data_IF_187703923395
#
_entry.id   IF_187703923395
#
_cell.length_a   1.000
_cell.length_b   1.000
_cell.length_c   1.000
_cell.angle_alpha   90.00
_cell.angle_beta   90.00
_cell.angle_gamma   90.00
#
_symmetry.space_group_name_H-M   'P 1'
#
loop_
_entity.id
_entity.type
_entity.pdbx_description
1 polymer ?
#
# COMPACT_ATOMS: atom_id res chain seq x y z
N UNK A 1 -7.69 -8.66 -13.42
CA UNK A 1 -6.83 -9.09 -13.27
C UNK A 1 -6.71 -10.12 -12.20
N UNK A 2 -6.62 -11.41 -12.59
CA UNK A 2 -6.02 -12.62 -11.26
C UNK A 2 -4.73 -12.09 -11.15
N UNK A 3 -4.81 -11.76 -9.56
CA UNK A 3 -3.64 -11.98 -8.72
C UNK A 3 -3.08 -13.10 -8.45
N UNK A 4 -2.02 -13.82 -8.89
CA UNK A 4 -1.82 -15.04 -7.79
C UNK A 4 -1.46 -14.94 -6.34
N UNK A 5 -2.01 -15.71 -5.39
CA UNK A 5 -1.53 -15.34 -4.01
C UNK A 5 0.07 -15.62 -3.57
N UNK A 6 0.41 -16.24 -4.71
CA UNK A 6 2.02 -16.56 -4.19
C UNK A 6 3.09 -15.05 -4.96
N UNK A 7 2.11 -14.18 -5.49
CA UNK A 7 3.06 -12.67 -6.08
C UNK A 7 3.06 -11.20 -5.30
N UNK A 8 2.31 -11.51 -4.30
CA UNK A 8 1.82 -10.25 -3.64
C UNK A 8 3.34 -10.42 -2.39
N UNK A 9 4.21 -9.15 -2.72
CA UNK A 9 5.27 -8.67 -1.85
C UNK A 9 5.90 -7.30 -1.66
N UNK A 10 4.94 -6.99 -2.08
CA UNK A 10 4.48 -5.57 -1.57
C UNK A 10 4.00 -4.72 -0.79
N UNK A 11 4.81 -4.01 0.48
CA UNK A 11 3.57 -3.37 1.61
C UNK A 11 2.68 -2.69 1.48
N UNK A 12 2.29 -2.24 0.26
CA UNK A 12 1.18 -1.31 0.05
C UNK A 12 -0.24 -2.49 -0.39
N UNK A 13 0.28 -3.28 -1.24
CA UNK A 13 -0.18 -4.63 -1.83
C UNK A 13 -0.78 -5.18 -0.66
N UNK A 14 0.24 -6.16 0.48
CA UNK A 14 -0.08 -6.97 1.26
C UNK A 14 -0.92 -6.29 2.23
N UNK A 15 -1.16 -4.72 2.78
CA UNK A 15 -1.80 -4.62 3.45
C UNK A 15 -3.36 -4.23 2.63
N UNK A 16 -3.73 -3.98 0.75
CA UNK A 16 -4.70 -4.33 0.72
C UNK A 16 -5.32 -5.46 0.58
N UNK A 17 -4.24 -6.30 0.40
CA UNK A 17 -4.67 -8.28 0.47
C UNK A 17 -5.32 -8.16 1.89
N UNK A 18 -4.74 -7.97 2.84
CA UNK A 18 -5.40 -8.71 4.25
C UNK A 18 -6.49 -8.04 4.72
N UNK A 19 -6.73 -6.35 4.29
CA UNK A 19 -7.60 -5.45 4.31
C UNK A 19 -9.12 -6.16 3.74
N UNK A 20 -8.62 -7.05 2.37
CA UNK A 20 -10.30 -7.41 1.60
C UNK A 20 -9.94 -9.08 1.76
N UNK A 21 -9.27 -9.57 2.47
CA UNK A 21 -9.41 -10.87 2.53
C UNK A 21 -9.28 -11.31 4.65
N UNK A 22 -9.44 -9.87 5.23
CA UNK A 22 -9.57 -10.24 6.53
C UNK A 22 -11.21 -10.51 7.00
N UNK A 23 -10.91 -11.88 6.96
CA UNK A 23 -12.81 -12.61 6.96
C UNK A 23 -13.04 -12.89 8.70
N UNK A 24 -12.99 -12.12 9.40
CA UNK A 24 -13.48 -11.88 10.85
C UNK A 24 -14.63 -10.61 10.98
N UNK A 25 -15.42 -11.12 10.07
CA UNK A 25 -16.61 -10.28 10.27
C UNK A 25 -16.95 -10.30 11.91
N UNK A 26 -16.78 -9.51 12.63
CA UNK A 26 -17.69 -9.63 13.95
C UNK A 26 -18.96 -9.37 13.78
N UNK A 27 -19.82 -9.76 14.83
CA UNK A 27 -21.19 -9.68 14.86
C UNK A 27 -21.45 -7.70 15.34
N UNK A 28 -20.59 -7.92 16.48
CA UNK A 28 -20.22 -6.57 16.84
C UNK A 28 -20.24 -4.99 15.75
N UNK A 29 -19.00 -5.85 15.03
CA UNK A 29 -19.26 -4.72 13.82
C UNK A 29 -19.57 -4.55 12.73
N UNK A 30 -20.94 -5.37 12.26
CA UNK A 30 -21.80 -5.47 12.00
C UNK A 30 -22.98 -4.19 12.39
N UNK A 31 -22.97 -4.39 14.31
CA UNK A 31 -23.62 -3.57 14.74
C UNK A 31 -23.61 -2.25 14.84
N UNK A 32 -22.47 -1.60 15.23
CA UNK A 32 -21.93 -0.58 15.39
C UNK A 32 -21.73 0.27 13.42
N UNK A 33 -22.22 -0.80 12.56
CA UNK A 33 -21.92 -0.41 11.26
C UNK A 33 -23.57 0.24 10.70
N UNK A 34 -25.13 -0.10 11.59
CA UNK A 34 -25.90 -0.63 11.02
C UNK A 34 -26.54 0.69 11.00
N UNK A 35 -26.08 1.77 11.81
CA UNK A 35 -26.57 2.90 11.59
C UNK A 35 -26.40 3.80 10.22
N UNK A 36 -25.62 3.40 9.40
CA UNK A 36 -25.64 3.59 7.96
C UNK A 36 -26.81 3.08 7.07
N UNK A 37 -27.82 2.70 7.89
CA UNK A 37 -29.15 2.14 6.83
C UNK A 37 -29.78 2.90 6.62
N UNK A 38 -29.54 4.17 7.72
CA UNK A 38 -30.21 5.71 7.72
C UNK A 38 -29.47 6.86 6.64
N UNK A 39 -28.62 6.10 6.24
CA UNK A 39 -28.21 7.27 5.17
C UNK A 39 -28.57 6.31 3.21
N UNK A 40 -28.88 7.53 2.75
CA UNK A 40 -28.67 7.34 1.19
C UNK A 40 -28.21 6.61 0.50
N UNK A 41 -28.56 5.55 -0.70
CA UNK A 41 -27.18 4.82 -0.90
C UNK A 41 -26.55 4.00 -0.27
N UNK A 42 -26.73 3.40 0.87
CA UNK A 42 -25.99 2.57 1.90
C UNK A 42 -26.83 0.95 1.03
N UNK A 43 -26.07 0.52 1.09
CA UNK A 43 -26.46 -1.27 0.81
C UNK A 43 -25.40 -2.25 1.54
N UNK A 44 -25.59 -3.19 1.34
CA UNK A 44 -24.43 -4.37 1.95
C UNK A 44 -23.07 -4.34 1.66
N UNK A 45 -22.41 -3.81 0.32
CA UNK A 45 -21.42 -3.83 -0.13
C UNK A 45 -21.14 -2.48 1.15
N UNK A 46 -21.61 -1.46 1.20
CA UNK A 46 -21.36 -0.03 2.20
C UNK A 46 -21.03 -0.55 3.53
N UNK A 47 -21.76 -1.47 3.93
CA UNK A 47 -22.01 -1.83 5.36
C UNK A 47 -20.63 -2.63 5.54
N UNK A 48 -20.44 -3.74 4.52
CA UNK A 48 -19.37 -4.28 4.74
C UNK A 48 -17.46 -3.65 4.57
N UNK A 49 -17.51 -2.90 4.03
CA UNK A 49 -16.75 -1.66 3.89
C UNK A 49 -16.71 -0.58 5.37
N UNK A 50 -17.80 -0.47 5.88
CA UNK A 50 -17.64 -0.03 7.05
C UNK A 50 -17.46 -0.94 8.20
N UNK A 51 -17.53 -2.22 8.16
CA UNK A 51 -17.23 -3.18 9.41
C UNK A 51 -15.90 -3.85 9.25
N UNK A 52 -15.18 -3.86 8.01
CA UNK A 52 -13.91 -4.00 7.18
C UNK A 52 -12.77 -2.52 8.31
N UNK A 53 -13.22 -1.71 8.26
CA UNK A 53 -12.61 -0.10 8.49
C UNK A 53 -13.04 -0.32 10.11
N UNK A 54 -14.17 -0.50 10.84
CA UNK A 54 -14.20 -0.90 12.31
C UNK A 54 -13.52 -2.25 12.80
N UNK A 55 -13.90 -3.14 12.09
CA UNK A 55 -12.73 -4.18 12.76
C UNK A 55 -10.91 -3.91 12.48
N UNK A 56 -10.33 -3.09 11.43
CA UNK A 56 -9.38 -2.63 11.38
C UNK A 56 -8.93 -2.29 12.33
N UNK A 57 -9.31 -1.03 12.90
CA UNK A 57 -9.01 -0.03 13.83
C UNK A 57 -9.38 -0.55 15.09
N UNK A 58 -10.16 -1.71 15.62
CA UNK A 58 -10.05 -2.04 16.66
C UNK A 58 -8.78 -3.37 16.74
N UNK A 59 -8.54 -3.57 15.87
CA UNK A 59 -7.73 -5.14 16.11
C UNK A 59 -6.28 -5.05 15.43
N UNK A 60 -5.92 -4.19 14.56
CA UNK A 60 -4.70 -3.99 13.83
C UNK A 60 -4.09 -2.45 14.51
N UNK A 61 -4.81 -1.51 14.60
CA UNK A 61 -4.31 -0.39 14.72
C UNK A 61 -3.29 0.11 15.56
N UNK A 62 -3.31 -0.66 16.87
CA UNK A 62 -1.96 -0.49 18.52
C UNK A 62 -1.01 -1.15 17.87
N UNK A 63 -0.80 -2.29 17.21
CA UNK A 63 0.24 -3.21 16.68
C UNK A 63 0.88 -2.27 15.12
N UNK A 64 -0.27 -1.76 14.28
CA UNK A 64 0.41 -1.34 13.16
C UNK A 64 0.89 0.39 13.78
N UNK A 65 0.68 0.79 14.83
CA UNK A 65 0.80 2.60 15.07
C UNK A 65 2.72 1.93 15.46
N UNK A 66 2.89 1.04 16.00
CA UNK A 66 4.14 1.21 16.34
C UNK A 66 5.17 -0.03 15.35
N UNK A 67 4.34 -0.49 14.64
CA UNK A 67 4.94 -1.85 13.63
C UNK A 67 5.56 -0.91 12.41
N UNK A 68 5.67 -2.21 11.33
CA UNK A 68 6.66 -1.64 9.51
C UNK A 68 5.47 -0.64 9.44
N UNK A 69 4.22 -0.55 9.76
CA UNK A 69 3.02 0.34 8.80
C UNK A 69 2.81 1.76 9.41
N UNK A 70 3.64 2.20 10.95
CA UNK A 70 3.32 3.42 11.52
C UNK A 70 2.95 4.77 10.89
N UNK A 71 3.62 4.68 9.99
CA UNK A 71 3.58 6.33 8.89
C UNK A 71 2.25 6.16 8.24
N UNK A 72 1.95 4.42 7.97
CA UNK A 72 1.41 4.94 6.20
C UNK A 72 -0.08 4.02 6.95
N UNK A 73 -0.35 3.14 7.19
CA UNK A 73 -1.34 2.27 8.03
C UNK A 73 -2.93 3.01 7.37
N UNK A 74 -2.71 4.47 8.29
CA UNK A 74 -3.68 4.84 8.19
C UNK A 74 -4.11 5.60 6.97
N UNK A 75 -3.60 5.87 6.04
CA UNK A 75 -3.76 6.51 4.93
C UNK A 75 -3.56 5.73 3.86
N UNK A 76 -2.89 4.78 4.00
CA UNK A 76 -3.21 3.21 3.15
C UNK A 76 -5.13 2.72 3.52
N UNK A 77 -5.49 2.49 4.43
CA UNK A 77 -6.99 2.70 4.98
C UNK A 77 -7.67 3.41 4.41
N UNK A 78 -7.15 4.31 4.39
CA UNK A 78 -7.92 5.49 4.03
C UNK A 78 -7.91 5.55 2.40
N UNK A 79 -7.07 5.60 1.52
CA UNK A 79 -6.92 4.98 -0.16
C UNK A 79 -8.30 4.30 -0.33
N UNK A 80 -7.78 3.29 0.33
CA UNK A 80 -8.71 2.03 0.35
C UNK A 80 -10.29 1.76 0.30
N UNK A 81 -10.31 2.68 1.07
CA UNK A 81 -12.20 3.39 1.51
C UNK A 81 -12.69 4.04 0.28
N UNK A 82 -11.79 5.28 0.04
CA UNK A 82 -12.30 5.80 -1.27
C UNK A 82 -12.36 5.29 -2.19
N UNK A 83 -11.48 4.37 -2.16
CA UNK A 83 -11.50 3.63 -3.53
C UNK A 83 -12.84 2.97 -3.62
N UNK A 84 -13.27 1.91 -2.91
CA UNK A 84 -14.02 1.57 -2.76
C UNK A 84 -15.66 1.80 -3.09
N UNK A 85 -15.40 3.46 -2.26
CA UNK A 85 -17.20 3.87 -2.51
C UNK A 85 -16.57 5.05 -4.05
N UNK A 86 -15.63 5.22 -4.59
CA UNK A 86 -15.08 5.81 -5.87
C UNK A 86 -15.58 4.88 -7.27
N UNK A 87 -15.12 3.93 -7.16
CA UNK A 87 -15.50 2.29 -8.03
C UNK A 87 -17.22 2.20 -7.90
N UNK A 88 -17.77 1.79 -6.70
CA UNK A 88 -19.01 1.88 -6.77
C UNK A 88 -20.07 2.96 -6.72
N UNK A 89 -19.72 4.20 -6.58
CA UNK A 89 -20.35 5.51 -7.21
C UNK A 89 -19.63 6.29 -8.39
N UNK A 90 -18.59 5.70 -8.64
CA UNK A 90 -18.38 6.17 -10.52
C UNK A 90 -17.54 7.60 -10.26
N UNK A 91 -17.12 8.41 -8.36
CA UNK A 91 -16.85 9.38 -8.33
C UNK A 91 -17.88 10.30 -7.98
N UNK A 92 -19.24 9.89 -8.25
CA UNK A 92 -20.38 10.81 -7.81
C UNK A 92 -20.03 11.52 -6.26
N UNK A 93 -19.57 12.29 -5.96
CA UNK A 93 -19.20 13.23 -4.61
C UNK A 93 -20.24 13.32 -3.89
N UNK A 94 -21.31 13.44 -4.50
CA UNK A 94 -23.15 13.76 -3.70
C UNK A 94 -23.22 12.41 -2.55
N UNK A 95 -22.87 11.12 -3.13
CA UNK A 95 -23.11 10.17 -2.76
C UNK A 95 -22.29 9.59 -1.69
N UNK A 96 -20.86 10.17 -2.65
CA UNK A 96 -19.69 9.38 -1.30
C UNK A 96 -19.59 10.38 0.04
N UNK A 97 -20.10 11.52 -0.20
CA UNK A 97 -19.60 12.27 0.92
C UNK A 97 -20.46 12.10 2.28
N UNK A 98 -22.06 11.92 1.77
CA UNK A 98 -22.97 11.55 3.05
C UNK A 98 -22.15 10.45 3.86
N UNK A 99 -21.76 8.89 3.31
CA UNK A 99 -21.27 7.89 3.42
C UNK A 99 -20.31 7.99 4.32
N UNK A 100 -19.02 8.90 3.44
CA UNK A 100 -17.81 9.03 4.21
C UNK A 100 -18.15 9.39 5.94
N UNK A 101 -18.73 10.78 5.71
CA UNK A 101 -19.38 11.49 6.90
C UNK A 101 -19.64 10.69 8.25
N UNK A 102 -20.48 9.59 7.10
CA UNK A 102 -21.57 8.66 8.78
C UNK A 102 -19.82 8.02 9.33
N UNK A 103 -19.37 7.43 8.39
CA UNK A 103 -17.96 6.55 8.62
C UNK A 103 -17.31 7.16 10.32
N UNK A 104 -16.57 8.37 9.97
CA UNK A 104 -16.44 9.15 10.73
C UNK A 104 -17.06 9.50 11.93
N UNK A 105 -18.41 9.50 11.79
CA UNK A 105 -19.34 9.65 12.82
C UNK A 105 -19.57 8.22 13.61
N UNK A 106 -19.54 6.76 13.17
CA UNK A 106 -19.41 5.89 13.60
C UNK A 106 -18.31 5.64 14.20
N UNK A 107 -17.01 5.81 13.61
CA UNK A 107 -15.84 5.72 14.35
C UNK A 107 -15.88 7.01 15.89
N UNK A 108 -16.15 7.92 15.60
CA UNK A 108 -15.89 9.38 16.68
C UNK A 108 -17.45 8.28 17.98
N UNK A 109 -18.24 7.26 17.34
CA UNK A 109 -19.06 6.80 18.83
C UNK A 109 -18.47 5.68 19.05
N UNK A 110 -17.77 4.87 18.17
CA UNK A 110 -16.84 4.02 19.12
C UNK A 110 -15.44 4.10 20.11
N UNK A 111 -15.16 5.08 19.06
CA UNK A 111 -13.38 5.85 19.79
C UNK A 111 -13.81 6.93 20.89
N UNK A 112 -14.90 7.26 21.61
CA UNK A 112 -14.97 7.89 22.55
C UNK A 112 -13.90 8.48 23.66
N UNK A 113 -13.29 7.64 23.99
CA UNK A 113 -12.13 7.85 24.92
C UNK A 113 -11.38 9.43 24.46
N UNK A 114 -10.51 10.06 25.21
CA UNK A 114 -9.86 10.95 24.79
C UNK A 114 -8.21 10.27 24.21
N UNK A 115 -7.93 9.27 24.77
CA UNK A 115 -6.80 8.55 24.44
C UNK A 115 -7.17 7.51 23.00
N UNK A 116 -8.24 7.48 22.57
CA UNK A 116 -8.60 7.04 20.95
C UNK A 116 -9.02 7.79 19.78
N UNK A 117 -8.36 9.17 20.45
CA UNK A 117 -8.43 10.18 19.36
C UNK A 117 -7.45 10.17 18.12
N UNK A 118 -6.54 9.18 17.99
CA UNK A 118 -5.58 9.23 17.15
C UNK A 118 -6.20 8.28 16.11
N UNK A 119 -6.61 7.18 16.54
CA UNK A 119 -7.34 5.93 16.21
C UNK A 119 -8.65 6.34 14.95
N UNK A 120 -9.31 7.45 15.72
CA UNK A 120 -10.48 8.23 14.79
C UNK A 120 -9.53 9.16 13.70
N UNK A 121 -8.37 9.44 13.85
CA UNK A 121 -7.56 10.50 12.96
C UNK A 121 -7.00 9.94 11.62
N UNK A 122 -7.13 8.30 12.10
CA UNK A 122 -6.40 7.49 11.12
C UNK A 122 -7.07 7.06 9.62
N UNK A 123 -8.83 7.66 10.04
CA UNK A 123 -9.54 7.63 8.28
C UNK A 123 -9.48 9.33 7.90
N UNK A 124 -9.48 9.68 7.22
CA UNK A 124 -8.61 10.42 6.73
C UNK A 124 -9.81 11.38 6.12
N UNK A 125 -9.79 12.98 6.37
CA UNK A 125 -11.31 13.67 5.76
C UNK A 125 -11.04 13.15 4.28
N UNK A 126 -12.50 13.33 3.77
CA UNK A 126 -12.31 13.04 2.28
C UNK A 126 -11.90 14.35 1.69
N UNK A 127 -11.96 15.46 2.08
CA UNK A 127 -11.43 16.44 1.27
C UNK A 127 -9.90 16.30 0.86
N UNK A 128 -9.23 15.28 1.46
CA UNK A 128 -8.19 14.92 0.84
C UNK A 128 -8.16 14.24 -0.24
N UNK A 129 -9.16 13.61 -0.87
CA UNK A 129 -9.47 12.74 -2.16
C UNK A 129 -11.01 13.92 -3.17
N UNK A 130 -11.56 14.66 -2.68
CA UNK A 130 -12.60 15.05 -3.73
C UNK A 130 -12.55 16.27 -4.21
N UNK A 131 -11.02 17.23 -4.19
CA UNK A 131 -10.74 17.87 -4.96
C UNK A 131 -10.10 17.63 -6.33
N UNK A 132 -9.71 16.17 -6.54
CA UNK A 132 -9.02 15.62 -7.20
C UNK A 132 -9.31 14.61 -8.42
N UNK A 133 -9.55 14.94 -9.49
CA UNK A 133 -9.62 13.94 -10.62
C UNK A 133 -8.60 12.77 -10.81
N UNK A 134 -7.36 13.05 -10.62
CA UNK A 134 -6.90 12.48 -10.28
C UNK A 134 -5.94 11.39 -9.16
N UNK A 135 -7.18 11.13 -8.35
CA UNK A 135 -6.62 11.01 -6.94
C UNK A 135 -6.12 9.67 -7.22
N UNK A 136 -6.39 8.64 -8.45
CA UNK A 136 -5.58 7.40 -8.43
C UNK A 136 -4.25 7.34 -8.65
N UNK A 137 -3.73 8.73 -9.54
CA UNK A 137 -1.97 8.87 -9.76
C UNK A 137 -1.72 9.24 -8.19
N UNK A 138 -2.42 10.19 -7.58
CA UNK A 138 -1.82 10.44 -5.86
C UNK A 138 -1.86 9.45 -5.31
N UNK A 139 -2.39 8.06 -4.85
CA UNK A 139 -3.03 6.98 -4.43
C UNK A 139 -1.66 5.75 -4.98
N UNK A 140 -1.52 6.04 -6.38
CA UNK A 140 -0.35 5.11 -6.88
C UNK A 140 0.90 5.48 -6.32
N UNK A 141 1.05 6.82 -6.52
CA UNK A 141 2.67 8.01 -6.18
C UNK A 141 3.01 7.46 -4.40
N UNK A 142 1.75 7.50 -4.07
CA UNK A 142 1.90 7.07 -2.34
C UNK A 142 2.13 5.67 -1.99
N UNK A 143 1.64 4.90 -2.89
CA UNK A 143 1.84 3.27 -2.45
C UNK A 143 3.51 2.75 -3.10
N UNK A 144 3.39 3.75 -4.38
CA UNK A 144 5.21 3.30 -4.82
C UNK A 144 6.14 4.02 -3.40
N UNK A 145 5.82 4.67 -3.20
CA UNK A 145 6.73 5.19 -2.16
C UNK A 145 6.70 4.82 -0.57
N UNK A 146 5.79 4.53 -0.32
CA UNK A 146 5.54 3.14 0.86
C UNK A 146 6.18 1.51 0.26
N UNK A 147 6.27 1.51 -0.76
CA UNK A 147 6.62 0.30 -1.34
C UNK A 147 8.28 0.11 -2.12
N UNK A 148 8.79 1.39 -1.79
CA UNK A 148 10.55 1.64 -2.25
C UNK A 148 11.20 0.72 -1.95
N UNK A 149 11.87 1.16 -0.22
CA UNK A 149 12.46 -0.11 -0.07
C UNK A 149 12.33 -1.46 -0.21
N UNK A 150 11.15 -2.26 0.04
CA UNK A 150 10.81 -3.39 -0.51
C UNK A 150 11.18 -3.74 -1.90
N UNK A 151 10.72 -2.81 -2.75
CA UNK A 151 10.79 -3.10 -4.32
C UNK A 151 12.83 -2.94 -4.61
N UNK A 152 13.49 -2.26 -4.18
CA UNK A 152 14.98 -1.98 -4.03
C UNK A 152 15.44 -3.45 -3.27
N UNK A 153 15.28 -3.65 -2.13
CA UNK A 153 15.52 -5.38 -1.67
C UNK A 153 15.34 -6.50 -2.72
N UNK A 154 14.03 -6.13 -2.95
CA UNK A 154 13.88 -7.19 -3.70
C UNK A 154 14.72 -7.21 -5.32
N UNK A 155 14.29 -6.25 -5.94
CA UNK A 155 15.41 -6.09 -7.08
C UNK A 155 16.55 -6.20 -6.55
N UNK A 156 17.25 -6.22 -6.07
CA UNK A 156 18.80 -6.67 -5.64
C UNK A 156 18.89 -8.07 -5.19
N UNK A 157 18.06 -8.86 -5.04
CA UNK A 157 17.71 -10.12 -4.81
C UNK A 157 18.03 -11.51 -5.51
N UNK A 158 17.95 -11.31 -7.15
CA UNK A 158 18.04 -11.79 -8.65
C UNK A 158 17.76 -10.76 -9.71
N UNK A 159 18.24 -11.40 -10.95
CA UNK A 159 18.21 -10.91 -12.09
C UNK A 159 16.95 -10.32 -12.53
N UNK A 160 15.98 -11.89 -12.06
CA UNK A 160 14.44 -11.75 -12.81
C UNK A 160 13.69 -10.61 -12.22
N UNK A 161 13.97 -10.84 -10.37
CA UNK A 161 13.56 -9.80 -9.73
C UNK A 161 14.02 -8.49 -10.10
N UNK A 162 15.15 -8.05 -10.64
CA UNK A 162 15.82 -6.81 -11.15
C UNK A 162 14.84 -6.15 -11.94
N UNK A 163 14.70 -7.27 -13.14
CA UNK A 163 13.91 -6.72 -14.05
C UNK A 163 12.35 -6.46 -13.68
N UNK A 164 11.94 -7.46 -13.21
CA UNK A 164 10.56 -7.04 -13.20
C UNK A 164 10.13 -5.73 -12.36
N UNK A 165 11.07 -5.68 -11.19
CA UNK A 165 10.85 -4.56 -10.46
C UNK A 165 11.12 -2.97 -11.37
N UNK A 166 12.49 -2.63 -12.13
CA UNK A 166 13.37 -1.62 -13.29
C UNK A 166 11.68 -1.62 -14.00
N UNK A 167 10.65 -2.43 -14.94
CA UNK A 167 9.73 -2.11 -15.28
C UNK A 167 8.55 -1.54 -14.53
N UNK A 168 8.25 -2.27 -13.12
CA UNK A 168 7.50 -1.54 -12.42
C UNK A 168 8.02 0.05 -11.88
N UNK A 169 9.02 -0.03 -11.95
CA UNK A 169 9.73 1.74 -11.56
C UNK A 169 9.00 2.47 -12.81
N UNK A 170 9.79 2.82 -14.29
CA UNK A 170 9.53 2.99 -15.14
C UNK A 170 8.19 3.18 -15.20
N UNK A 171 7.19 2.64 -14.81
CA UNK A 171 6.10 3.02 -14.91
C UNK A 171 5.69 4.18 -14.03
N UNK A 172 6.49 4.48 -13.34
CA UNK A 172 5.95 5.07 -12.48
C UNK A 172 6.54 7.18 -12.90
N UNK A 173 7.84 7.14 -14.09
CA UNK A 173 8.07 8.34 -13.95
C UNK A 173 6.95 9.27 -14.68
N UNK A 174 5.79 9.05 -15.18
CA UNK A 174 4.72 10.35 -15.16
C UNK A 174 4.42 10.82 -13.71
N UNK A 175 4.30 10.08 -12.69
CA UNK A 175 3.98 10.57 -11.42
C UNK A 175 5.31 11.23 -10.79
N UNK A 176 6.16 11.20 -11.40
CA UNK A 176 7.60 11.92 -10.49
C UNK A 176 7.72 13.18 -11.06
N UNK A 177 7.58 12.98 -12.62
CA UNK A 177 7.04 14.16 -13.29
C UNK A 177 6.30 15.35 -12.80
N UNK A 178 5.50 14.99 -12.17
CA UNK A 178 4.44 15.76 -11.95
C UNK A 178 4.52 15.68 -10.31
N UNK A 179 5.47 15.19 -9.44
CA UNK A 179 5.30 15.19 -7.99
C UNK A 179 5.17 15.87 -6.83
N UNK A 180 5.39 17.19 -7.08
CA UNK A 180 4.85 18.09 -6.35
C UNK A 180 3.12 18.48 -6.59
N UNK A 181 2.36 18.23 -7.71
CA UNK A 181 1.91 18.19 -8.00
C UNK A 181 0.38 16.89 -7.59
N UNK A 182 1.52 16.05 -7.78
CA UNK A 182 0.09 14.46 -7.22
C UNK A 182 0.63 14.60 -5.40
N UNK A 183 1.57 14.79 -4.78
CA UNK A 183 1.83 14.51 -3.57
C UNK A 183 0.55 15.26 -3.13
N UNK A 184 -0.19 14.27 -1.72
CA UNK A 184 -0.83 14.51 -0.72
C UNK A 184 -0.69 15.50 0.02
N UNK A 185 -1.26 17.15 0.07
CA UNK A 185 -0.32 17.98 1.04
C UNK A 185 -0.66 17.32 2.21
N UNK A 186 -2.06 16.94 2.56
CA UNK A 186 -2.35 16.10 4.10
C UNK A 186 -1.24 15.29 4.33
N UNK A 187 -0.22 14.21 3.79
CA UNK A 187 0.33 13.49 4.16
C UNK A 187 2.23 14.10 4.18
N UNK A 188 1.97 15.38 3.77
CA UNK A 188 3.33 16.04 4.09
C UNK A 188 3.68 16.13 5.92
N UNK A 189 4.36 14.50 5.83
CA UNK A 189 5.29 14.58 7.22
C UNK A 189 6.43 15.07 6.99
N UNK A 190 7.26 15.88 7.04
CA UNK A 190 8.55 16.54 7.23
C UNK A 190 9.29 15.19 6.06
N UNK A 191 9.88 14.32 7.25
CA UNK A 191 10.55 13.43 7.04
C UNK A 191 9.97 12.39 5.82
N UNK A 192 9.12 12.15 5.66
CA UNK A 192 8.15 10.93 5.14
C UNK A 192 8.41 11.56 3.07
N UNK A 193 7.66 13.04 3.03
CA UNK A 193 7.89 13.60 2.14
C UNK A 193 9.19 13.73 1.55
N UNK A 194 10.55 14.29 2.34
CA UNK A 194 11.69 14.49 1.67
C UNK A 194 12.02 12.70 1.76
N UNK A 195 11.67 12.29 2.31
CA UNK A 195 12.72 10.53 1.60
C UNK A 195 11.83 10.19 0.10
N UNK A 196 10.51 10.08 -0.15
CA UNK A 196 9.73 10.16 -1.11
C UNK A 196 9.95 10.70 -2.23
N UNK A 197 10.22 12.09 -2.23
CA UNK A 197 10.92 13.05 -3.18
C UNK A 197 12.49 12.24 -3.58
N UNK A 198 13.49 12.13 -3.07
CA UNK A 198 14.69 11.24 -3.43
C UNK A 198 14.40 9.50 -4.03
N UNK A 199 13.42 9.16 -3.99
CA UNK A 199 12.86 8.06 -5.17
C UNK A 199 12.52 8.02 -5.96
N UNK A 200 13.11 9.73 -6.86
CA UNK A 200 12.85 9.43 -8.49
C UNK A 200 13.11 8.27 -8.94
N UNK A 201 12.19 7.87 -9.98
CA UNK A 201 12.34 6.42 -10.81
C UNK A 201 14.08 7.14 -11.47
N UNK A 202 14.05 8.25 -12.15
CA UNK A 202 15.21 8.49 -13.13
C UNK A 202 16.48 7.93 -12.37
N UNK A 203 16.80 8.36 -11.28
CA UNK A 203 17.92 8.05 -10.12
C UNK A 203 18.10 6.80 -9.68
N UNK A 204 16.67 6.02 -9.81
CA UNK A 204 16.85 4.71 -8.95
C UNK A 204 17.07 3.11 -10.71
N UNK A 205 16.98 3.38 -11.57
CA UNK A 205 16.77 2.91 -12.28
C UNK A 205 18.16 2.60 -12.87
N UNK A 206 19.29 3.74 -12.62
CA UNK A 206 20.03 3.95 -12.91
C UNK A 206 21.43 3.20 -12.11
N UNK A 207 20.53 3.06 -10.95
CA UNK A 207 21.27 2.15 -9.71
C UNK A 207 21.28 1.26 -9.41
N UNK A 208 20.24 0.57 -9.92
CA UNK A 208 19.44 -1.09 -10.23
C UNK A 208 20.80 -1.85 -11.12
N UNK A 209 21.34 -1.29 -12.39
CA UNK A 209 22.34 -2.30 -13.27
C UNK A 209 22.35 -3.29 -13.06
N UNK A 210 21.12 -3.42 -13.75
CA UNK A 210 20.64 -5.41 -13.68
C UNK A 210 21.22 -6.28 -14.60
N UNK A 211 21.97 -5.66 -15.53
CA UNK A 211 22.76 -6.60 -16.71
C UNK A 211 24.50 -6.86 -15.72
N UNK A 212 24.74 -6.08 -14.57
CA UNK A 212 25.70 -6.43 -13.64
C UNK A 212 25.34 -7.89 -13.27
N UNK A 213 24.21 -8.28 -12.58
CA UNK A 213 24.14 -9.18 -12.04
C UNK A 213 23.74 -10.73 -13.28
N UNK A 214 23.84 -11.00 -13.99
CA UNK A 214 24.19 -11.69 -15.21
C UNK A 214 25.50 -12.25 -14.82
N UNK A 215 26.70 -11.06 -14.84
CA UNK A 215 28.07 -11.61 -14.55
C UNK A 215 28.42 -11.65 -13.08
N UNK A 216 27.67 -11.78 -12.27
CA UNK A 216 28.07 -11.74 -11.29
C UNK A 216 27.51 -13.85 -10.53
N UNK A 217 26.41 -14.01 -11.22
CA UNK A 217 25.65 -15.09 -10.94
C UNK A 217 26.62 -16.04 -12.20
N UNK A 218 26.65 -15.50 -13.63
CA UNK A 218 27.42 -16.49 -14.32
C UNK A 218 29.09 -16.53 -13.38
N UNK A 219 29.62 -15.74 -13.00
CA UNK A 219 30.71 -15.89 -11.83
C UNK A 219 31.06 -16.88 -10.92
N UNK A 220 29.56 -16.81 -10.41
CA UNK A 220 29.18 -17.91 -8.97
C UNK A 220 29.23 -19.07 -9.89
N UNK A 221 27.93 -19.40 -10.83
CA UNK A 221 27.92 -20.67 -11.44
C UNK A 221 29.61 -21.20 -11.97
N UNK A 222 30.44 -20.36 -12.49
CA UNK A 222 31.84 -20.81 -12.94
C UNK A 222 33.03 -20.76 -11.83
N UNK A 223 32.56 -20.33 -11.16
CA UNK A 223 33.54 -20.82 -9.63
C UNK A 223 32.95 -22.28 -9.19
N UNK A 224 31.93 -22.79 -9.15
CA UNK A 224 31.06 -23.82 -8.74
C UNK A 224 30.97 -24.68 -9.91
N UNK A 225 31.63 -24.65 -11.23
CA UNK A 225 31.87 -25.32 -12.32
C UNK A 225 33.24 -25.65 -11.85
N UNK A 226 33.79 -24.84 -11.69
CA UNK A 226 35.60 -24.71 -11.40
C UNK A 226 36.12 -25.46 -10.14
N UNK A 227 35.56 -25.34 -9.56
CA UNK A 227 36.08 -25.98 -7.72
C UNK A 227 35.59 -27.49 -7.46
N UNK A 228 34.36 -27.63 -8.48
CA UNK A 228 33.64 -29.17 -7.77
C UNK A 228 34.42 -30.02 -8.95
N UNK A 229 35.05 -29.80 -9.87
CA UNK A 229 35.85 -30.42 -10.91
C UNK A 229 37.27 -31.03 -10.83
N UNK A 230 38.25 -29.52 -10.12
CA UNK A 230 39.14 -29.47 -9.54
C UNK A 230 39.37 -30.64 -8.49
N UNK A 231 38.13 -31.30 -7.32
CA UNK A 231 38.13 -32.46 -6.00
C UNK A 231 37.56 -33.24 -7.14
N UNK A 232 37.50 -33.75 -7.89
CA UNK A 232 36.67 -35.13 -7.84
C UNK A 232 38.05 -35.91 -9.17
N UNK A 233 39.04 -34.71 -9.76
CA UNK A 233 39.79 -35.66 -10.34
C UNK A 233 41.50 -35.42 -9.73
N UNK A 234 41.50 -35.33 -8.34
CA UNK A 234 43.14 -35.46 -7.79
C UNK A 234 42.54 -36.81 -6.56
N UNK A 235 41.99 -37.67 -6.91
CA UNK A 235 41.94 -39.30 -6.16
C UNK A 235 42.04 -40.31 -7.35
N UNK A 236 42.36 -40.20 -9.04
CA UNK A 236 42.67 -41.30 -9.35
C UNK A 236 44.04 -40.61 -10.89
N UNK A 237 44.92 -40.41 -10.16
CA UNK A 237 46.36 -40.80 -10.59
C UNK A 237 47.32 -40.84 -9.37
#
# INVERSE_FOLDING_TARGET
LIIDPTSIELPSQIFYHNLKFSNEELEQDFKDCKSLDSVPNTDSQIIRICEKLVNYLKTYYEEEDVGKFKDHHCNLLSHWIYEQLNRKFKGELTKITPIYAKFLFILSNIFKNPNESKTIDCLRNISVFSPYTDWKHRMDLYDYCVDYDKIIELAFSSYEKCKKYKEYIEEKFPLYDEFERLYIPAYKKDAFYEKCKKYDPKIVIDKLNCEKKISTTRKVRSRFTWSSFIRYYRFFL
#
